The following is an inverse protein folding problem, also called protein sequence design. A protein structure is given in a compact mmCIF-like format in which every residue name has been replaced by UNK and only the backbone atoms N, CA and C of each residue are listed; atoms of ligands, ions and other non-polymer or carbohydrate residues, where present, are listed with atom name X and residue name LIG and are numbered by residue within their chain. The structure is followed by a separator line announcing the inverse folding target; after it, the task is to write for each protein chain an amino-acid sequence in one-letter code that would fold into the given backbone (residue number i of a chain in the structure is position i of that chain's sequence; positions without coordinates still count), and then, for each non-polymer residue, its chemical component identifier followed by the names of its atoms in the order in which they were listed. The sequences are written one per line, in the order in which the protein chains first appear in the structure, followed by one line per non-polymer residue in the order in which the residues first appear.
data_IF_251477785198
#
_entry.id   IF_251477785198
#
_cell.length_a   1.000
_cell.length_b   1.000
_cell.length_c   1.000
_cell.angle_alpha   90.00
_cell.angle_beta   90.00
_cell.angle_gamma   90.00
#
_symmetry.space_group_name_H-M   'P 1'
#
loop_
_entity.id
_entity.type
_entity.pdbx_description
1 polymer ?
#
# COMPACT_ATOMS: atom_id res chain seq x y z
N UNK A 1 -46.63 -69.15 -20.88
CA UNK A 1 -46.51 -68.34 -21.77
C UNK A 1 -46.50 -66.11 -21.23
N UNK A 2 -45.77 -66.61 -20.20
CA UNK A 2 -45.79 -65.27 -19.49
C UNK A 2 -44.66 -64.14 -19.32
N UNK A 3 -43.23 -64.67 -19.78
CA UNK A 3 -42.15 -64.08 -19.78
C UNK A 3 -41.92 -62.59 -21.50
N UNK A 4 -42.92 -62.48 -21.75
CA UNK A 4 -42.79 -61.65 -22.82
C UNK A 4 -43.38 -59.98 -22.17
N UNK A 5 -44.25 -60.09 -21.65
CA UNK A 5 -45.32 -58.65 -21.24
C UNK A 5 -44.42 -58.20 -19.76
N UNK A 6 -43.70 -58.84 -19.26
CA UNK A 6 -42.64 -58.32 -18.45
C UNK A 6 -41.29 -57.91 -18.40
N UNK A 7 -40.62 -58.52 -19.92
CA UNK A 7 -39.33 -57.71 -20.54
C UNK A 7 -39.77 -56.32 -21.35
N UNK A 8 -41.20 -56.41 -21.92
CA UNK A 8 -41.80 -55.49 -22.52
C UNK A 8 -41.64 -53.93 -21.58
N UNK A 9 -42.34 -54.81 -19.72
CA UNK A 9 -42.09 -53.28 -19.17
C UNK A 9 -40.97 -52.44 -18.52
N UNK A 10 -40.16 -53.75 -18.37
CA UNK A 10 -38.57 -53.71 -17.83
C UNK A 10 -37.90 -52.97 -18.84
N UNK A 11 -38.40 -52.74 -19.74
CA UNK A 11 -37.33 -51.82 -20.91
C UNK A 11 -38.03 -50.72 -21.24
N UNK A 12 -39.28 -50.46 -21.03
CA UNK A 12 -39.93 -49.37 -20.37
C UNK A 12 -39.60 -48.35 -19.79
N UNK A 13 -39.50 -49.20 -18.70
CA UNK A 13 -39.07 -48.48 -17.34
C UNK A 13 -37.46 -48.31 -17.86
N UNK A 14 -37.01 -49.20 -18.55
CA UNK A 14 -35.06 -48.55 -18.38
C UNK A 14 -35.04 -47.64 -19.52
N UNK A 15 -35.76 -47.35 -20.05
CA UNK A 15 -35.76 -46.17 -21.48
C UNK A 15 -36.17 -44.91 -20.88
N UNK A 16 -37.20 -44.88 -19.25
CA UNK A 16 -37.05 -44.16 -18.98
C UNK A 16 -36.55 -43.39 -17.93
N UNK A 17 -35.73 -44.13 -17.52
CA UNK A 17 -34.66 -44.31 -16.29
C UNK A 17 -33.50 -43.49 -17.38
N UNK A 18 -33.39 -44.17 -18.85
CA UNK A 18 -32.00 -43.50 -19.64
C UNK A 18 -32.40 -42.02 -20.12
N UNK A 19 -34.08 -41.77 -20.28
CA UNK A 19 -34.45 -40.58 -20.18
C UNK A 19 -33.82 -39.48 -19.11
N UNK A 20 -34.56 -39.57 -18.20
CA UNK A 20 -34.08 -38.77 -16.62
C UNK A 20 -32.23 -38.98 -16.58
N UNK A 21 -31.74 -39.87 -16.81
CA UNK A 21 -30.32 -39.43 -16.91
C UNK A 21 -29.69 -38.44 -18.17
N UNK A 22 -30.05 -38.97 -19.32
CA UNK A 22 -29.71 -38.13 -20.40
C UNK A 22 -30.78 -36.98 -20.02
N UNK A 23 -31.47 -35.96 -19.28
CA UNK A 23 -31.85 -34.78 -18.76
C UNK A 23 -30.77 -34.04 -17.70
N UNK A 24 -30.58 -35.20 -17.24
CA UNK A 24 -29.75 -34.95 -15.89
C UNK A 24 -28.51 -34.62 -16.60
N UNK A 25 -27.58 -35.12 -17.29
CA UNK A 25 -26.70 -34.89 -18.24
C UNK A 25 -26.22 -33.54 -18.94
N UNK A 26 -27.63 -33.67 -19.59
CA UNK A 26 -27.67 -32.22 -20.39
C UNK A 26 -27.85 -30.95 -19.54
N UNK A 27 -28.45 -30.95 -18.29
CA UNK A 27 -28.44 -30.12 -17.34
C UNK A 27 -26.85 -29.88 -17.26
N UNK A 28 -26.26 -30.81 -16.41
CA UNK A 28 -25.14 -30.66 -15.89
C UNK A 28 -24.02 -29.80 -17.10
N UNK A 29 -24.03 -30.59 -18.09
CA UNK A 29 -23.54 -29.68 -19.19
C UNK A 29 -23.38 -28.22 -19.26
N UNK A 30 -24.51 -28.34 -19.07
CA UNK A 30 -25.24 -26.77 -19.30
C UNK A 30 -24.59 -25.91 -18.00
N UNK A 31 -25.00 -25.91 -16.93
CA UNK A 31 -24.07 -25.68 -15.82
C UNK A 31 -22.15 -25.23 -16.14
N UNK A 32 -21.87 -26.76 -16.71
CA UNK A 32 -20.76 -26.53 -16.73
C UNK A 32 -20.30 -25.06 -17.54
N UNK A 33 -20.57 -24.86 -18.56
CA UNK A 33 -20.44 -23.96 -19.92
C UNK A 33 -20.77 -22.33 -19.10
N UNK A 34 -21.90 -22.46 -18.46
CA UNK A 34 -22.15 -21.34 -17.79
C UNK A 34 -20.94 -20.65 -16.58
N UNK A 35 -20.58 -21.74 -15.92
CA UNK A 35 -19.84 -22.22 -14.93
C UNK A 35 -18.40 -21.03 -15.93
N UNK A 36 -17.72 -21.96 -16.97
CA UNK A 36 -16.63 -21.74 -17.47
C UNK A 36 -16.73 -20.07 -18.23
N UNK A 37 -17.93 -19.55 -18.50
CA UNK A 37 -17.89 -18.17 -19.08
C UNK A 37 -18.04 -17.50 -18.01
N UNK A 38 -18.81 -17.67 -17.00
CA UNK A 38 -18.44 -16.74 -15.54
C UNK A 38 -17.20 -16.31 -15.03
N UNK A 39 -16.17 -17.19 -14.63
CA UNK A 39 -15.00 -17.53 -14.82
C UNK A 39 -13.76 -16.75 -15.82
N UNK A 40 -14.59 -16.42 -17.29
CA UNK A 40 -13.86 -16.02 -18.50
C UNK A 40 -14.24 -14.41 -18.04
N UNK A 41 -15.09 -14.35 -18.08
CA UNK A 41 -15.67 -12.85 -17.37
C UNK A 41 -15.19 -12.58 -15.93
N UNK A 42 -14.71 -13.23 -15.07
CA UNK A 42 -13.96 -12.62 -14.25
C UNK A 42 -13.22 -12.24 -13.97
N UNK A 43 -12.08 -13.35 -14.79
CA UNK A 43 -10.66 -12.87 -15.35
C UNK A 43 -10.76 -11.65 -15.88
N UNK A 44 -11.49 -11.43 -17.35
CA UNK A 44 -11.28 -10.08 -17.97
C UNK A 44 -11.72 -8.74 -17.34
N UNK A 45 -12.92 -9.06 -16.20
CA UNK A 45 -12.75 -7.88 -14.97
C UNK A 45 -11.63 -7.56 -14.05
N UNK A 46 -11.12 -8.68 -13.47
CA UNK A 46 -9.63 -8.02 -12.77
C UNK A 46 -8.58 -7.67 -13.69
N UNK A 47 -8.60 -8.12 -15.24
CA UNK A 47 -7.69 -7.50 -15.88
C UNK A 47 -8.04 -6.17 -16.28
N UNK A 48 -9.32 -5.75 -16.49
CA UNK A 48 -9.67 -4.78 -17.01
C UNK A 48 -9.26 -3.42 -15.92
N UNK A 49 -9.69 -3.87 -14.49
CA UNK A 49 -9.75 -3.37 -12.96
C UNK A 49 -7.69 -2.94 -12.81
N UNK A 50 -7.13 -3.68 -13.50
CA UNK A 50 -5.56 -3.75 -13.34
C UNK A 50 -5.20 -2.57 -13.91
N UNK A 51 -5.60 -2.60 -15.54
CA UNK A 51 -5.61 -1.61 -16.62
C UNK A 51 -5.75 -0.18 -15.99
N UNK A 52 -6.97 0.07 -15.45
CA UNK A 52 -8.18 0.97 -14.89
C UNK A 52 -6.99 1.26 -13.82
N UNK A 53 -6.38 0.79 -13.25
CA UNK A 53 -5.44 1.04 -11.84
C UNK A 53 -4.33 1.61 -12.36
N UNK A 54 -3.41 1.15 -13.11
CA UNK A 54 -2.45 1.41 -13.78
C UNK A 54 -2.66 2.86 -14.22
N UNK A 55 -3.48 3.12 -15.20
CA UNK A 55 -4.12 4.52 -16.03
C UNK A 55 -4.41 5.37 -14.94
N UNK A 56 -4.63 4.79 -13.87
CA UNK A 56 -5.24 5.89 -12.61
C UNK A 56 -3.79 6.68 -12.24
N UNK A 57 -2.74 5.24 -12.02
CA UNK A 57 -1.73 6.27 -11.33
C UNK A 57 -0.71 6.56 -12.50
N UNK A 58 -0.79 6.30 -13.70
CA UNK A 58 0.10 7.13 -14.72
C UNK A 58 -0.64 8.66 -14.52
N UNK A 59 -1.81 8.60 -14.57
CA UNK A 59 -2.75 10.28 -14.89
C UNK A 59 -2.06 10.92 -13.48
N UNK A 60 -2.10 10.07 -12.39
CA UNK A 60 -1.93 11.26 -10.80
C UNK A 60 -0.48 11.58 -10.80
N UNK A 61 0.49 10.58 -11.24
CA UNK A 61 2.03 10.86 -11.71
C UNK A 61 2.12 12.08 -13.05
N UNK A 62 1.08 11.87 -13.78
CA UNK A 62 1.89 13.25 -14.37
C UNK A 62 1.20 14.50 -14.52
N UNK A 63 -0.26 14.31 -13.79
CA UNK A 63 -1.09 15.50 -13.02
C UNK A 63 -0.59 16.38 -12.34
N UNK A 64 0.45 15.12 -11.11
CA UNK A 64 0.92 15.98 -9.85
C UNK A 64 2.43 16.71 -10.29
N UNK A 65 2.69 16.21 -11.63
CA UNK A 65 4.28 17.07 -11.42
C UNK A 65 3.76 18.25 -12.21
N UNK A 66 2.99 18.68 -12.96
CA UNK A 66 2.89 19.78 -13.80
C UNK A 66 2.10 20.72 -12.74
N UNK A 67 1.08 20.30 -11.66
CA UNK A 67 0.89 20.58 -10.60
C UNK A 67 1.62 21.75 -10.24
N UNK A 68 3.00 20.75 -9.42
CA UNK A 68 3.52 21.13 -8.93
C UNK A 68 4.52 22.47 -9.38
N UNK A 69 4.55 21.94 -10.67
CA UNK A 69 5.66 22.94 -11.74
C UNK A 69 4.86 24.28 -11.82
N UNK A 70 3.05 23.98 -11.68
CA UNK A 70 2.75 25.48 -12.22
C UNK A 70 2.17 26.33 -10.63
N UNK A 71 2.56 25.59 -9.23
CA UNK A 71 2.26 26.00 -8.11
C UNK A 71 3.86 26.84 -7.57
N UNK A 72 5.16 26.15 -8.40
CA UNK A 72 6.32 26.55 -7.96
C UNK A 72 6.26 27.87 -8.99
N UNK A 73 5.87 27.88 -10.29
CA UNK A 73 5.86 29.34 -11.35
C UNK A 73 5.14 30.67 -11.01
N UNK A 74 4.08 29.85 -10.61
CA UNK A 74 2.74 31.12 -10.24
C UNK A 74 2.69 31.58 -8.73
N UNK A 75 2.75 30.60 -7.71
CA UNK A 75 2.76 30.93 -6.08
C UNK A 75 4.19 31.25 -5.72
N UNK A 76 5.23 30.28 -5.90
CA UNK A 76 6.29 30.37 -5.49
C UNK A 76 7.55 31.33 -5.68
N UNK A 77 7.49 31.24 -6.85
CA UNK A 77 8.31 31.86 -8.32
C UNK A 77 9.63 30.66 -7.76
N UNK A 78 9.63 29.91 -7.30
CA UNK A 78 10.65 28.68 -7.87
C UNK A 78 10.86 28.21 -9.23
N UNK A 79 12.05 28.11 -9.71
CA UNK A 79 12.89 27.62 -10.58
C UNK A 79 13.82 26.53 -10.50
N UNK A 80 13.76 25.38 -11.30
CA UNK A 80 14.81 24.60 -10.95
C UNK A 80 16.30 25.19 -11.45
N UNK A 81 16.92 24.91 -10.27
CA UNK A 81 18.19 24.93 -10.40
C UNK A 81 18.79 25.02 -11.73
N UNK A 82 19.40 26.16 -11.97
CA UNK A 82 20.26 26.30 -13.02
C UNK A 82 21.82 25.53 -13.18
N UNK A 83 22.14 24.93 -14.27
CA UNK A 83 23.59 24.29 -14.09
C UNK A 83 24.71 24.86 -13.43
N UNK A 84 25.04 26.30 -13.56
CA UNK A 84 25.65 27.27 -13.02
C UNK A 84 25.90 27.34 -11.61
N UNK A 85 24.68 27.00 -10.87
CA UNK A 85 24.07 27.19 -9.16
C UNK A 85 24.66 25.49 -8.44
N UNK A 86 25.17 24.64 -9.46
CA UNK A 86 25.54 23.47 -8.60
C UNK A 86 27.55 23.68 -8.25
N UNK A 87 27.60 22.96 -6.92
CA UNK A 87 29.03 22.83 -6.46
C UNK A 87 29.14 21.70 -7.21
N UNK A 88 30.35 21.63 -8.16
CA UNK A 88 30.52 20.34 -9.21
C UNK A 88 31.62 19.41 -8.13
N UNK A 89 32.47 19.95 -7.57
CA UNK A 89 34.03 19.46 -7.11
C UNK A 89 33.66 19.81 -5.59
N UNK A 90 34.23 18.98 -4.33
CA UNK A 90 35.09 19.20 -3.32
C UNK A 90 35.47 19.99 -2.72
N UNK A 91 36.22 20.90 -3.72
CA UNK A 91 37.58 22.09 -3.38
C UNK A 91 36.47 23.23 -3.55
N UNK A 92 35.30 23.42 -4.79
CA UNK A 92 34.37 24.39 -4.38
C UNK A 92 33.52 24.33 -3.46
N UNK A 93 33.30 22.77 -2.99
CA UNK A 93 32.21 22.95 -1.93
C UNK A 93 33.21 23.57 -0.77
N UNK A 94 34.31 23.10 -0.35
CA UNK A 94 35.42 23.91 0.76
C UNK A 94 35.40 25.52 0.29
N UNK A 95 35.35 25.98 -0.51
CA UNK A 95 35.61 27.55 -0.89
C UNK A 95 34.40 28.01 -0.40
N UNK A 96 33.11 27.30 -0.48
CA UNK A 96 31.81 27.82 -0.48
C UNK A 96 31.66 28.08 0.96
N UNK A 97 32.39 26.88 1.97
CA UNK A 97 31.68 27.19 3.24
C UNK A 97 33.04 28.17 4.37
N UNK A 98 33.88 29.13 3.01
CA UNK A 98 34.81 30.30 3.55
C UNK A 98 33.96 31.76 3.84
N UNK A 99 34.88 32.99 4.24
CA UNK A 99 34.15 34.06 3.99
C UNK A 99 33.90 34.41 3.18
N UNK A 100 32.81 35.23 2.77
CA UNK A 100 31.92 36.11 1.74
C UNK A 100 33.25 36.84 1.28
N UNK A 101 33.25 36.64 -0.54
CA UNK A 101 34.11 37.22 -1.13
C UNK A 101 33.61 38.94 -1.05
N UNK A 102 34.69 39.66 -1.32
CA UNK A 102 33.96 41.03 -1.17
C UNK A 102 33.14 42.08 -2.39
N UNK A 103 33.13 40.78 -3.47
CA UNK A 103 32.56 41.46 -4.98
C UNK A 103 31.06 40.48 -4.50
N UNK A 104 30.90 39.81 -3.66
CA UNK A 104 29.55 38.85 -3.76
C UNK A 104 28.50 39.75 -3.91
N UNK A 105 26.83 39.58 -4.54
CA UNK A 105 26.15 40.21 -3.83
C UNK A 105 25.19 40.39 -3.16
N UNK A 106 24.88 41.61 -2.33
CA UNK A 106 24.03 41.11 -1.04
C UNK A 106 23.02 40.31 -0.94
N UNK A 107 23.37 39.49 -0.10
CA UNK A 107 22.25 38.48 0.46
C UNK A 107 20.78 39.16 0.23
N UNK A 108 20.00 38.21 -0.64
CA UNK A 108 18.52 38.19 -0.60
C UNK A 108 18.12 38.02 0.46
N UNK A 109 17.26 39.22 1.53
CA UNK A 109 16.46 39.00 2.71
C UNK A 109 15.00 38.61 2.60
N UNK A 110 14.61 37.49 2.36
CA UNK A 110 13.16 37.07 2.72
C UNK A 110 12.79 37.89 3.71
N UNK A 111 11.50 38.55 3.50
CA UNK A 111 10.92 39.50 4.52
C UNK A 111 10.70 38.14 5.85
N UNK A 112 11.62 37.44 6.60
CA UNK A 112 11.06 36.63 7.86
C UNK A 112 10.29 38.15 8.92
N UNK A 113 9.57 38.05 9.43
CA UNK A 113 8.92 38.76 10.47
C UNK A 113 9.80 38.72 11.38
N UNK A 114 10.28 39.84 11.36
CA UNK A 114 11.14 40.08 12.85
C UNK A 114 10.91 39.88 14.26
N UNK A 115 11.18 38.74 15.21
CA UNK A 115 10.39 38.83 16.00
C UNK A 115 11.78 39.62 16.67
N UNK A 116 11.20 40.47 17.66
CA UNK A 116 12.29 41.52 17.90
C UNK A 116 12.85 40.19 19.06
N UNK A 117 14.00 40.40 18.94
CA UNK A 117 15.03 40.11 20.09
C UNK A 117 15.40 41.15 21.01
N UNK A 118 14.14 41.65 21.74
CA UNK A 118 15.29 42.26 23.19
C UNK A 118 16.10 41.58 23.69
N UNK A 119 17.53 42.00 23.86
CA UNK A 119 18.52 41.74 24.55
C UNK A 119 19.57 40.51 24.05
N UNK A 120 20.58 41.07 24.27
CA UNK A 120 21.84 39.63 24.38
C UNK A 120 21.48 38.48 25.66
N UNK A 121 20.74 37.50 25.12
CA UNK A 121 20.63 36.33 26.01
C UNK A 121 20.83 35.05 25.46
N UNK A 122 21.56 34.21 24.71
CA UNK A 122 21.90 32.79 24.72
C UNK A 122 20.22 32.28 23.87
N UNK A 123 19.85 32.72 22.35
CA UNK A 123 18.74 31.78 21.76
C UNK A 123 18.93 30.10 22.33
N UNK A 124 18.06 30.03 23.12
CA UNK A 124 18.03 28.72 23.37
C UNK A 124 17.37 27.71 22.12
N UNK A 125 17.89 26.80 21.45
CA UNK A 125 17.67 25.99 20.56
C UNK A 125 15.64 25.74 21.38
N UNK A 126 15.02 25.83 20.49
CA UNK A 126 13.52 25.97 20.36
C UNK A 126 13.59 24.73 20.08
N UNK A 127 12.70 23.34 21.41
CA UNK A 127 12.98 22.25 20.93
C UNK A 127 12.52 21.96 19.72
N UNK A 128 12.39 21.05 19.41
CA UNK A 128 12.12 20.52 17.50
C UNK A 128 10.28 19.75 18.73
N UNK A 129 9.17 20.27 17.74
CA UNK A 129 8.00 19.86 18.26
C UNK A 129 7.49 18.85 16.92
N UNK A 130 6.85 17.96 17.52
CA UNK A 130 5.78 17.07 16.22
C UNK A 130 4.64 17.76 16.09
N UNK A 131 4.28 17.88 14.42
CA UNK A 131 3.46 18.71 13.75
C UNK A 131 1.58 17.87 14.22
N UNK A 132 1.88 16.62 14.73
CA UNK A 132 0.54 15.75 14.92
C UNK A 132 0.49 15.96 16.85
N UNK A 133 1.38 16.09 17.15
CA UNK A 133 0.98 16.06 18.89
C UNK A 133 1.24 17.65 19.04
N UNK A 134 1.98 18.03 18.76
CA UNK A 134 2.05 19.46 19.54
C UNK A 134 3.56 19.26 20.61
N UNK A 135 3.71 18.26 21.15
CA UNK A 135 5.18 17.78 21.99
C UNK A 135 6.37 17.88 21.27
N UNK A 136 7.26 18.00 22.50
CA UNK A 136 8.70 18.23 22.13
C UNK A 136 9.45 17.13 21.66
N UNK A 137 9.61 16.62 20.55
CA UNK A 137 10.31 15.08 20.51
C UNK A 137 11.55 15.34 21.58
N UNK A 138 11.83 14.41 21.79
CA UNK A 138 12.60 13.97 22.85
C UNK A 138 13.20 12.56 22.32
N UNK A 139 14.54 12.36 22.62
CA UNK A 139 15.40 11.08 22.26
C UNK A 139 14.61 10.20 23.21
N UNK A 140 14.38 10.11 24.39
CA UNK A 140 14.12 9.23 24.80
C UNK A 140 12.55 8.92 24.62
N UNK A 141 11.80 9.42 23.72
CA UNK A 141 10.68 8.79 22.99
C UNK A 141 10.58 7.62 22.09
N UNK A 142 11.94 7.51 21.66
CA UNK A 142 12.50 6.29 21.03
C UNK A 142 12.58 5.07 21.82
N UNK A 143 12.90 5.23 22.81
CA UNK A 143 13.12 3.79 23.53
C UNK A 143 12.23 3.79 25.10
N UNK A 144 11.17 4.01 24.49
CA UNK A 144 9.70 3.01 25.03
C UNK A 144 9.33 1.56 24.81
N UNK A 145 10.07 0.68 25.32
CA UNK A 145 9.71 -0.32 24.83
C UNK A 145 8.45 -1.05 24.78
N UNK A 146 7.30 -0.25 25.53
CA UNK A 146 6.37 -0.67 25.59
C UNK A 146 5.18 -0.29 24.87
N UNK A 147 5.61 0.54 23.28
CA UNK A 147 4.86 1.23 22.47
C UNK A 147 5.10 -0.22 21.43
N UNK A 148 6.13 -0.71 21.65
CA UNK A 148 6.59 -1.58 20.21
C UNK A 148 6.29 -3.04 20.74
N UNK A 149 5.76 -3.48 21.60
CA UNK A 149 5.65 -4.45 22.23
C UNK A 149 3.93 -4.39 22.03
N UNK A 150 3.14 -3.32 22.37
CA UNK A 150 1.64 -3.50 22.62
C UNK A 150 1.59 -3.27 21.46
N UNK A 151 1.90 -2.59 20.21
CA UNK A 151 1.85 -2.57 18.73
C UNK A 151 1.82 -4.14 18.15
N UNK A 152 3.10 -4.90 18.52
CA UNK A 152 3.24 -5.80 17.93
C UNK A 152 2.15 -7.59 18.44
N UNK A 153 1.29 -6.81 19.63
CA UNK A 153 0.35 -7.87 20.65
C UNK A 153 -0.72 -7.40 19.58
N UNK A 154 -0.84 -6.21 19.72
CA UNK A 154 -2.48 -5.92 18.78
C UNK A 154 -2.37 -6.34 17.14
N UNK A 155 -1.35 -5.81 16.47
CA UNK A 155 -0.61 -6.40 15.23
C UNK A 155 -1.56 -8.02 15.16
N UNK A 156 -0.69 -8.65 16.07
CA UNK A 156 -0.46 -10.27 16.22
C UNK A 156 -2.30 -10.75 16.22
N UNK A 157 -3.06 -10.16 17.13
CA UNK A 157 -3.93 -10.12 17.25
C UNK A 157 -5.35 -9.95 15.78
N UNK A 158 -5.01 -9.00 15.10
CA UNK A 158 -5.39 -8.54 14.12
C UNK A 158 -5.22 -9.52 12.92
N UNK A 159 -3.74 -9.95 12.80
CA UNK A 159 -2.90 -10.98 11.90
C UNK A 159 -3.60 -12.25 12.18
N UNK A 160 -4.20 -12.62 13.49
CA UNK A 160 -4.82 -14.04 13.62
C UNK A 160 -6.14 -13.85 13.32
N UNK A 161 -6.60 -12.48 13.43
CA UNK A 161 -8.13 -12.54 13.17
C UNK A 161 -8.89 -12.43 11.85
N UNK A 162 -7.87 -11.99 10.96
CA UNK A 162 -8.24 -11.87 9.48
C UNK A 162 -7.01 -13.00 8.78
N UNK A 163 -6.81 -13.92 9.58
CA UNK A 163 -6.21 -15.07 9.09
C UNK A 163 -7.51 -16.01 8.75
N UNK A 164 -7.06 -16.86 7.21
CA UNK A 164 -8.31 -17.57 7.49
C UNK A 164 -7.46 -18.98 7.70
N UNK A 165 -6.75 -19.17 7.84
CA UNK A 165 -6.19 -20.14 8.61
C UNK A 165 -6.32 -20.39 9.77
N UNK A 166 -7.04 -21.45 10.81
CA UNK A 166 -7.38 -21.88 11.77
C UNK A 166 -6.33 -21.97 12.19
N UNK A 167 -6.12 -21.40 13.53
CA UNK A 167 -4.84 -21.91 14.60
C UNK A 167 -4.96 -22.92 15.04
N UNK A 168 -4.96 -24.00 15.10
CA UNK A 168 -5.16 -25.29 15.81
C UNK A 168 -4.01 -26.02 16.92
N UNK A 169 -2.98 -25.86 16.19
CA UNK A 169 -1.38 -26.43 16.65
C UNK A 169 -0.24 -25.83 16.17
N UNK A 170 -0.32 -24.33 17.11
CA UNK A 170 1.11 -23.50 17.74
C UNK A 170 0.88 -24.16 19.50
N UNK A 171 0.76 -24.50 20.49
CA UNK A 171 1.04 -24.99 21.59
C UNK A 171 1.73 -25.85 21.84
N UNK A 172 1.87 -27.29 21.02
CA UNK A 172 2.53 -28.49 21.39
C UNK A 172 4.02 -28.85 20.73
N UNK A 173 4.08 -27.90 20.67
CA UNK A 173 5.94 -28.19 20.54
C UNK A 173 7.05 -27.58 21.48
N UNK A 174 6.60 -26.47 22.10
CA UNK A 174 7.39 -25.64 23.42
C UNK A 174 7.56 -26.61 24.42
N UNK A 175 6.14 -27.35 25.06
CA UNK A 175 6.39 -27.94 26.43
C UNK A 175 6.91 -30.19 25.96
N UNK A 176 7.58 -30.25 24.84
CA UNK A 176 8.02 -30.99 24.77
C UNK A 176 9.66 -31.66 24.95
N UNK A 177 10.38 -30.51 24.99
CA UNK A 177 11.63 -30.16 25.37
C UNK A 177 12.51 -29.16 26.54
N UNK A 178 11.57 -29.65 27.34
CA UNK A 178 12.03 -28.98 28.79
C UNK A 178 11.08 -30.26 29.60
N UNK A 179 11.15 -31.58 29.68
CA UNK A 179 11.38 -32.73 30.59
C UNK A 179 11.92 -34.19 30.09
N UNK A 180 13.23 -33.83 29.92
CA UNK A 180 14.33 -34.52 29.94
C UNK A 180 15.80 -33.95 30.21
#
# INVERSE_FOLDING_TARGET
MTLAGSRLRQVGWAVVLAAVVGLFVALSFQVHSVKSEVLLAERELIRLERETMMLETEFQARANQRQLSNWNAVEFGLQAARPDQYIENERQLAAYGGDRAPTAPSPIRVAVAQIPLEGSGATQPRAMVSPVSGKPVTLAAVNTPDAATTFAEALGEFVAEASPIRPAQARTFLSAEAAE
#
